data_IF_101651851307
#
_entry.id   IF_101651851307
#
_cell.length_a   1.000
_cell.length_b   1.000
_cell.length_c   1.000
_cell.angle_alpha   90.00
_cell.angle_beta   90.00
_cell.angle_gamma   90.00
#
_symmetry.space_group_name_H-M   'P 1'
#
loop_
_entity.id
_entity.type
_entity.pdbx_description
1 polymer ?
#
# COMPACT_ATOMS: atom_id res chain seq x y z
N UNK A 1 5.69 -26.61 -7.01
CA UNK A 1 4.99 -25.10 -6.54
C UNK A 1 4.05 -25.78 -4.93
N UNK A 2 4.74 -24.62 -4.36
CA UNK A 2 4.11 -25.39 -3.05
C UNK A 2 2.23 -24.41 -3.01
N UNK A 3 1.33 -25.34 -2.60
CA UNK A 3 0.46 -24.76 -2.84
C UNK A 3 -0.45 -23.69 -1.80
N UNK A 4 -0.39 -22.75 -1.88
CA UNK A 4 -0.52 -21.73 -0.65
C UNK A 4 -2.11 -21.92 -0.38
N UNK A 5 -2.10 -21.55 0.72
CA UNK A 5 -3.80 -21.88 1.30
C UNK A 5 -4.94 -21.26 0.48
N UNK A 6 -4.19 -19.82 0.58
CA UNK A 6 -5.31 -19.01 -0.50
C UNK A 6 -5.71 -19.57 -1.40
N UNK A 7 -5.17 -20.56 -2.14
CA UNK A 7 -5.44 -21.23 -4.09
C UNK A 7 -6.12 -22.79 -3.48
N UNK A 8 -6.35 -22.76 -2.40
CA UNK A 8 -6.26 -24.94 -2.05
C UNK A 8 -7.48 -24.98 -0.91
N UNK A 9 -7.41 -24.02 -0.07
CA UNK A 9 -8.31 -24.16 1.18
C UNK A 9 -9.70 -23.44 0.53
N UNK A 10 -11.01 -24.76 1.28
CA UNK A 10 -12.41 -23.63 1.03
C UNK A 10 -12.26 -22.11 1.70
N UNK A 11 -13.54 -21.24 1.18
CA UNK A 11 -13.92 -19.98 1.70
C UNK A 11 -13.99 -19.87 3.06
N UNK A 12 -14.78 -20.71 3.56
CA UNK A 12 -15.00 -21.00 5.19
C UNK A 12 -13.99 -21.35 5.90
N UNK A 13 -12.48 -22.19 5.26
CA UNK A 13 -11.19 -22.44 5.98
C UNK A 13 -10.21 -20.93 5.85
N UNK A 14 -10.38 -20.17 4.90
CA UNK A 14 -9.94 -19.70 4.94
C UNK A 14 -10.27 -17.86 5.62
N UNK A 15 -11.82 -17.77 5.68
CA UNK A 15 -12.17 -17.03 7.08
C UNK A 15 -11.86 -17.31 8.12
N UNK A 16 -12.05 -18.35 8.87
CA UNK A 16 -11.58 -18.79 9.94
C UNK A 16 -9.95 -18.41 10.38
N UNK A 17 -9.27 -19.15 9.54
CA UNK A 17 -7.59 -18.64 9.19
C UNK A 17 -7.85 -17.26 9.68
N UNK A 18 -8.40 -16.53 8.51
CA UNK A 18 -7.75 -15.16 8.51
C UNK A 18 -8.26 -14.38 9.80
N UNK A 19 -9.93 -15.13 10.55
CA UNK A 19 -10.41 -14.30 11.48
C UNK A 19 -9.47 -14.54 12.46
N UNK A 20 -8.63 -15.28 13.06
CA UNK A 20 -7.77 -15.94 13.93
C UNK A 20 -8.92 -16.31 15.09
N UNK A 21 -8.52 -16.63 16.38
CA UNK A 21 -9.11 -16.48 17.86
C UNK A 21 -9.59 -15.58 17.95
N UNK A 22 -10.92 -15.36 19.00
CA UNK A 22 -11.44 -14.82 19.91
C UNK A 22 -10.11 -13.12 20.71
N UNK A 23 -9.25 -13.45 20.99
CA UNK A 23 -7.93 -13.08 21.83
C UNK A 23 -7.44 -12.21 20.02
N UNK A 24 -6.74 -13.39 19.79
CA UNK A 24 -6.71 -12.08 18.10
C UNK A 24 -7.35 -11.55 17.12
N UNK A 25 -8.54 -11.46 17.48
CA UNK A 25 -9.78 -10.53 16.93
C UNK A 25 -9.78 -9.40 18.02
N UNK A 26 -9.96 -9.59 19.34
CA UNK A 26 -9.64 -8.85 19.93
C UNK A 26 -8.46 -7.34 20.14
N UNK A 27 -7.22 -8.09 19.85
CA UNK A 27 -6.01 -7.46 19.57
C UNK A 27 -6.30 -6.77 17.57
N UNK A 28 -7.16 -7.30 16.97
CA UNK A 28 -7.18 -6.55 15.48
C UNK A 28 -7.96 -5.08 15.76
N UNK A 29 -9.05 -5.24 16.89
CA UNK A 29 -10.27 -4.42 17.25
C UNK A 29 -9.35 -2.92 17.94
N UNK A 30 -8.35 -3.59 18.55
CA UNK A 30 -7.58 -2.68 19.07
C UNK A 30 -6.66 -1.97 18.60
N UNK A 31 -5.94 -2.63 17.24
CA UNK A 31 -5.05 -2.22 16.83
C UNK A 31 -6.19 -1.13 15.51
N UNK A 32 -7.56 -1.59 15.04
CA UNK A 32 -8.55 -0.81 14.04
C UNK A 32 -8.49 0.35 15.50
N UNK A 33 -9.22 0.77 16.75
CA UNK A 33 -9.45 1.75 17.51
C UNK A 33 -8.18 2.72 17.28
N UNK A 34 -7.26 1.92 17.55
CA UNK A 34 -5.90 3.32 17.57
C UNK A 34 -5.46 3.99 16.06
N UNK A 35 -5.38 3.37 15.34
CA UNK A 35 -5.83 3.70 13.41
C UNK A 35 -6.44 4.83 13.29
N UNK A 36 -8.38 4.67 13.84
CA UNK A 36 -9.11 5.66 13.76
C UNK A 36 -8.46 6.73 14.92
N UNK A 37 -8.20 6.22 16.34
CA UNK A 37 -7.53 7.52 16.90
C UNK A 37 -6.69 8.60 16.28
N UNK A 38 -5.85 8.13 15.17
CA UNK A 38 -5.35 9.00 14.43
C UNK A 38 -5.85 9.99 13.81
N UNK A 39 -6.80 9.90 13.35
CA UNK A 39 -7.76 10.44 12.36
C UNK A 39 -8.23 12.00 13.02
N UNK A 40 -8.03 11.84 14.81
CA UNK A 40 -8.38 12.65 15.40
C UNK A 40 -7.28 13.67 15.81
N UNK A 41 -6.11 13.59 15.42
CA UNK A 41 -4.95 14.16 15.68
C UNK A 41 -4.20 14.32 14.21
N UNK A 42 -4.91 15.60 13.51
CA UNK A 42 -4.38 16.02 11.99
C UNK A 42 -2.92 16.68 11.77
N UNK A 43 -2.23 16.83 13.28
CA UNK A 43 -0.47 17.20 13.53
C UNK A 43 0.09 15.97 13.01
N UNK A 44 -0.43 14.88 12.72
CA UNK A 44 0.52 13.58 12.28
C UNK A 44 0.63 14.29 10.81
N UNK A 45 -0.43 13.91 10.14
CA UNK A 45 -0.16 14.16 8.74
C UNK A 45 1.00 15.37 8.60
N UNK A 46 0.59 16.56 8.94
CA UNK A 46 2.24 17.73 9.02
C UNK A 46 3.22 16.95 9.16
N UNK A 47 3.44 16.44 10.40
CA UNK A 47 4.55 15.70 11.11
C UNK A 47 5.30 15.24 10.34
N UNK A 48 4.50 13.86 9.60
CA UNK A 48 5.49 12.80 8.81
C UNK A 48 5.44 13.59 7.26
N UNK A 49 4.80 14.94 6.62
CA UNK A 49 4.95 15.39 5.44
C UNK A 49 6.01 16.34 5.96
N UNK A 50 6.15 16.46 6.45
CA UNK A 50 7.49 17.42 7.18
C UNK A 50 8.78 16.34 7.25
N UNK A 51 8.73 15.38 8.01
CA UNK A 51 9.85 14.11 7.34
C UNK A 51 10.17 13.74 6.52
N UNK A 52 9.18 13.61 5.48
CA UNK A 52 9.46 12.97 4.28
C UNK A 52 9.87 14.21 3.30
N UNK A 53 9.57 15.51 3.52
CA UNK A 53 10.31 16.74 2.95
C UNK A 53 11.79 16.78 3.33
N UNK A 54 11.95 16.53 4.52
CA UNK A 54 13.13 16.47 5.12
C UNK A 54 14.34 15.63 4.62
N UNK A 55 13.71 14.11 4.45
CA UNK A 55 14.17 13.25 3.63
C UNK A 55 14.33 12.79 2.25
N UNK A 56 14.11 14.67 2.08
CA UNK A 56 13.90 14.78 0.33
C UNK A 56 13.00 13.66 -0.64
N UNK A 57 11.67 13.35 -0.17
CA UNK A 57 10.98 12.48 -1.11
C UNK A 57 9.57 13.49 -1.70
N UNK A 58 10.12 14.49 -0.43
CA UNK A 58 9.04 15.96 -1.01
C UNK A 58 9.55 16.99 -1.13
N UNK A 59 9.20 17.77 -2.47
CA UNK A 59 9.55 19.10 -2.83
C UNK A 59 8.27 20.06 -2.39
N UNK A 60 7.19 19.62 -2.96
CA UNK A 60 6.06 20.71 -2.68
C UNK A 60 5.30 19.90 -1.60
N UNK A 61 4.81 20.62 -0.54
CA UNK A 61 3.67 19.87 0.39
C UNK A 61 2.36 19.53 -0.34
N UNK A 62 1.41 19.05 -0.50
CA UNK A 62 0.05 19.49 -0.75
C UNK A 62 -0.98 20.02 0.22
N UNK A 63 -1.95 20.59 -0.13
CA UNK A 63 -2.88 20.97 0.63
C UNK A 63 -3.98 20.12 0.95
N UNK A 64 -4.73 19.46 2.33
CA UNK A 64 -5.74 18.85 2.75
C UNK A 64 -6.59 18.96 1.82
N UNK A 65 -7.02 19.45 0.72
CA UNK A 65 -7.88 18.74 -0.35
C UNK A 65 -6.94 17.97 -1.43
N UNK A 66 -6.20 18.49 -1.84
CA UNK A 66 -5.08 17.91 -2.72
C UNK A 66 -4.94 16.75 -2.23
N UNK A 67 -4.23 16.67 -0.95
CA UNK A 67 -4.28 15.00 -0.54
C UNK A 67 -5.59 13.95 -0.39
N UNK A 68 -6.53 14.78 -0.40
CA UNK A 68 -8.02 13.93 0.21
C UNK A 68 -8.69 13.79 -1.69
N UNK A 69 -8.46 14.42 -2.24
CA UNK A 69 -8.54 14.19 -3.71
C UNK A 69 -7.61 13.47 -4.48
N UNK A 70 -6.81 13.47 -4.19
CA UNK A 70 -5.02 12.77 -4.76
C UNK A 70 -5.10 11.15 -3.85
N UNK A 71 -5.27 10.73 -2.89
CA UNK A 71 -5.83 9.86 -2.48
C UNK A 71 -6.90 8.62 -3.12
N UNK A 72 -7.97 10.08 -2.95
CA UNK A 72 -9.05 9.12 -3.84
C UNK A 72 -8.61 8.70 -5.94
N UNK A 73 -7.96 9.70 -6.29
CA UNK A 73 -7.71 9.52 -7.47
C UNK A 73 -6.59 8.13 -7.73
N UNK A 74 -5.37 8.13 -6.71
CA UNK A 74 -4.72 6.90 -6.58
C UNK A 74 -5.54 5.17 -6.18
N UNK A 75 -6.39 5.60 -5.53
CA UNK A 75 -7.58 4.52 -5.28
C UNK A 75 -7.94 4.41 -6.41
N UNK A 76 -8.83 5.14 -7.33
CA UNK A 76 -9.73 4.43 -8.21
C UNK A 76 -8.82 4.39 -10.02
N UNK A 77 -7.65 4.83 -9.59
CA UNK A 77 -7.16 4.70 -11.04
C UNK A 77 -6.21 3.58 -10.99
N UNK A 78 -5.53 3.45 -9.53
CA UNK A 78 -4.41 2.27 -9.07
C UNK A 78 -4.99 1.25 -8.48
N UNK A 79 -4.89 1.68 -7.48
CA UNK A 79 -4.79 0.45 -5.94
C UNK A 79 -6.26 -0.32 -6.29
N UNK A 80 -7.12 -0.04 -6.85
CA UNK A 80 -8.34 -0.67 -7.02
C UNK A 80 -8.50 -1.61 -8.15
N UNK A 81 -7.79 -0.97 -9.56
CA UNK A 81 -8.28 -1.10 -10.76
C UNK A 81 -7.01 -2.51 -10.75
N UNK A 82 -5.78 -2.22 -10.87
CA UNK A 82 -4.84 -3.11 -10.48
C UNK A 82 -4.94 -4.39 -10.11
N UNK A 83 -4.96 -4.18 -8.82
CA UNK A 83 -5.82 -5.24 -7.92
C UNK A 83 -6.77 -6.40 -8.04
N UNK A 84 -7.53 -5.59 -9.20
CA UNK A 84 -8.90 -6.41 -9.73
C UNK A 84 -8.19 -7.23 -10.84
N UNK A 85 -7.38 -5.91 -11.90
CA UNK A 85 -7.19 -6.95 -12.77
C UNK A 85 -5.93 -8.09 -12.91
N UNK A 86 -5.18 -8.26 -11.48
CA UNK A 86 -3.96 -8.62 -10.81
C UNK A 86 -4.97 -10.44 -10.05
N UNK A 87 -6.00 -9.99 -9.67
CA UNK A 87 -6.91 -10.97 -8.98
C UNK A 87 -7.75 -12.17 -10.08
N UNK A 88 -8.17 -10.93 -11.07
CA UNK A 88 -8.91 -11.35 -12.32
C UNK A 88 -7.76 -13.27 -13.02
N UNK A 89 -6.56 -12.32 -13.24
CA UNK A 89 -5.55 -13.51 -13.32
C UNK A 89 -5.16 -14.71 -12.58
N UNK A 90 -5.29 -14.46 -11.66
CA UNK A 90 -4.86 -15.73 -10.60
C UNK A 90 -6.43 -16.56 -10.39
N UNK A 91 -7.46 -16.16 -11.23
CA UNK A 91 -8.99 -16.86 -10.41
C UNK A 91 -9.46 -16.54 -8.91
N UNK A 92 -8.65 -15.47 -8.52
CA UNK A 92 -9.72 -15.12 -7.86
C UNK A 92 -10.57 -13.85 -7.25
N UNK A 93 -11.82 -14.21 -6.76
CA UNK A 93 -12.88 -13.32 -6.21
C UNK A 93 -12.22 -12.26 -5.37
N UNK A 94 -12.15 -10.77 -6.45
CA UNK A 94 -11.81 -9.59 -5.40
C UNK A 94 -12.81 -9.37 -4.09
N UNK A 95 -13.62 -9.48 -4.54
CA UNK A 95 -14.50 -8.96 -3.42
C UNK A 95 -14.23 -10.09 -2.15
N UNK A 96 -14.64 -11.68 -2.09
CA UNK A 96 -13.78 -12.23 -1.57
C UNK A 96 -12.70 -11.90 -0.71
N UNK A 97 -11.85 -11.60 -1.44
CA UNK A 97 -10.03 -11.21 -1.40
C UNK A 97 -10.21 -10.22 -0.20
N UNK A 98 -11.00 -9.03 -0.47
CA UNK A 98 -11.29 -8.00 0.51
C UNK A 98 -11.93 -8.73 1.71
N UNK A 99 -12.90 -9.04 1.78
CA UNK A 99 -13.63 -9.95 3.26
C UNK A 99 -12.18 -10.61 3.98
N UNK A 100 -11.34 -11.49 3.40
CA UNK A 100 -10.12 -11.74 4.04
C UNK A 100 -9.43 -10.87 4.76
N UNK A 101 -8.93 -9.80 4.03
CA UNK A 101 -7.87 -8.71 4.15
C UNK A 101 -8.63 -7.84 4.70
N UNK A 102 -10.14 -7.73 5.45
CA UNK A 102 -11.03 -7.06 6.99
C UNK A 102 -11.06 -8.13 7.47
N UNK A 103 -10.73 -9.06 7.63
CA UNK A 103 -10.80 -10.52 8.65
C UNK A 103 -9.55 -10.44 9.27
N UNK A 104 -8.68 -10.23 8.69
CA UNK A 104 -6.85 -10.58 9.10
C UNK A 104 -6.34 -9.34 9.60
N UNK A 105 -6.79 -7.68 8.99
CA UNK A 105 -6.63 -6.50 9.54
C UNK A 105 -7.01 -5.45 8.93
N UNK A 106 -8.13 -5.00 9.42
CA UNK A 106 -8.99 -3.81 9.06
C UNK A 106 -8.47 -2.71 9.53
N UNK A 107 -7.42 -2.49 10.06
CA UNK A 107 -6.90 -1.11 10.27
C UNK A 107 -6.01 -0.90 9.22
N UNK A 108 -5.22 -1.79 8.11
CA UNK A 108 -4.56 -1.70 7.39
C UNK A 108 -5.65 -0.98 6.00
N UNK A 109 -6.59 -0.94 5.88
CA UNK A 109 -7.79 -0.59 5.23
C UNK A 109 -8.30 0.92 5.47
N UNK A 110 -7.95 1.45 6.47
CA UNK A 110 -8.38 2.49 6.52
C UNK A 110 -8.15 4.08 6.12
N UNK A 111 -6.34 3.91 5.76
CA UNK A 111 -5.81 4.90 5.38
C UNK A 111 -4.97 4.70 4.24
N UNK A 112 -5.85 4.89 3.33
CA UNK A 112 -5.20 4.52 1.64
C UNK A 112 -4.05 5.44 1.18
N UNK A 113 -3.23 6.71 1.61
CA UNK A 113 -2.28 7.18 1.55
C UNK A 113 -1.40 6.76 2.68
N UNK A 114 -1.35 5.48 3.60
CA UNK A 114 -0.77 5.60 4.66
C UNK A 114 0.08 6.58 5.88
N UNK A 115 -0.48 8.22 5.14
CA UNK A 115 -0.18 9.28 5.90
C UNK A 115 -0.45 9.17 7.85
N UNK A 116 -1.44 8.68 7.87
CA UNK A 116 -1.55 8.24 9.21
C UNK A 116 -1.21 7.32 9.79
N UNK A 117 -1.19 6.33 8.68
CA UNK A 117 -0.67 4.84 9.30
C UNK A 117 0.74 4.58 10.55
N UNK A 118 0.11 3.84 11.42
CA UNK A 118 1.52 3.50 12.31
C UNK A 118 2.26 2.25 11.54
N UNK A 119 3.71 2.14 11.58
CA UNK A 119 4.91 1.40 11.34
C UNK A 119 4.31 0.03 11.34
N UNK A 120 3.38 -0.25 12.38
CA UNK A 120 2.62 -1.75 11.93
C UNK A 120 1.80 -1.97 11.32
N UNK A 121 0.65 -0.84 11.12
CA UNK A 121 -0.10 -0.80 10.00
C UNK A 121 0.45 -1.00 8.48
N UNK A 122 1.41 -0.07 8.28
CA UNK A 122 2.18 -0.05 6.94
C UNK A 122 2.89 -1.16 6.69
N UNK A 123 3.79 -2.15 8.17
CA UNK A 123 4.37 -3.39 7.94
C UNK A 123 3.18 -4.49 7.65
N UNK A 124 1.98 -4.27 8.59
CA UNK A 124 1.05 -5.49 8.41
C UNK A 124 0.46 -5.03 7.05
N UNK A 125 0.17 -4.32 6.32
CA UNK A 125 -0.40 -3.77 4.37
C UNK A 125 0.52 -4.68 3.98
N UNK A 126 2.11 -4.34 4.03
CA UNK A 126 2.74 -4.76 2.97
C UNK A 126 3.22 -6.46 2.86
N UNK A 127 2.66 -6.55 4.26
CA UNK A 127 2.33 -8.34 4.21
C UNK A 127 1.57 -8.86 3.98
N UNK A 128 0.65 -8.66 3.81
CA UNK A 128 -1.14 -9.05 3.71
C UNK A 128 -1.25 -9.48 2.66
N UNK A 129 -0.64 -8.40 1.01
CA UNK A 129 -0.75 -8.75 0.13
C UNK A 129 0.23 -8.93 -1.34
N UNK A 130 0.21 -9.35 -2.67
CA UNK A 130 1.37 -9.21 -3.22
C UNK A 130 1.22 -7.54 -3.83
N UNK A 131 1.84 -6.66 -3.63
CA UNK A 131 1.93 -5.12 -3.80
C UNK A 131 2.01 -4.78 -5.39
N UNK A 132 0.99 -3.91 -6.22
CA UNK A 132 1.45 -3.30 -7.29
C UNK A 132 2.97 -2.42 -7.39
N UNK A 133 3.48 -2.27 -6.47
CA UNK A 133 4.91 -1.40 -6.12
C UNK A 133 4.88 -1.64 -4.80
N UNK A 134 5.63 -2.04 -3.93
CA UNK A 134 6.19 -1.41 -2.50
C UNK A 134 6.95 -0.07 -2.60
N UNK A 135 7.21 0.21 -2.81
CA UNK A 135 8.36 1.21 -3.01
C UNK A 135 7.50 2.90 -2.20
N UNK A 136 6.61 2.92 -2.80
CA UNK A 136 5.71 3.90 -1.60
C UNK A 136 5.65 3.84 -0.51
N UNK A 137 5.45 2.65 0.28
CA UNK A 137 5.10 2.17 1.73
C UNK A 137 6.31 2.29 1.98
N UNK A 138 7.72 1.26 1.64
CA UNK A 138 9.64 1.47 1.90
C UNK A 138 9.51 3.28 2.53
N UNK A 139 8.77 4.12 1.33
CA UNK A 139 9.47 5.55 1.35
C UNK A 139 8.38 5.98 2.44
N UNK A 140 7.64 5.43 2.76
CA UNK A 140 6.54 5.77 4.38
C UNK A 140 7.00 5.37 5.62
N UNK A 141 8.02 4.14 5.49
CA UNK A 141 8.11 3.59 6.61
C UNK A 141 9.37 4.37 6.89
N UNK A 142 10.72 5.29 5.58
CA UNK A 142 11.97 5.66 6.08
C UNK A 142 11.52 7.02 7.29
N UNK A 143 10.17 7.35 6.92
CA UNK A 143 9.91 8.53 7.64
C UNK A 143 9.53 7.93 9.09
N UNK A 144 9.28 6.92 9.40
CA UNK A 144 9.67 6.23 10.61
C UNK A 144 11.06 6.01 11.28
N UNK A 145 10.86 6.34 12.63
CA UNK A 145 12.48 6.07 13.32
C UNK A 145 12.43 4.38 13.36
N UNK A 146 13.49 3.83 12.90
CA UNK A 146 13.16 2.30 12.88
C UNK A 146 12.61 1.30 11.82
N UNK A 147 11.13 2.31 11.28
CA UNK A 147 10.74 1.51 9.96
C UNK A 147 10.81 0.55 8.83
N UNK A 148 12.38 0.91 8.59
CA UNK A 148 12.63 -0.50 7.80
C UNK A 148 13.32 -1.31 8.30
N UNK A 149 13.94 -0.80 9.41
CA UNK A 149 14.56 -2.01 10.52
C UNK A 149 13.62 -3.24 10.96
N UNK A 150 12.30 -2.85 11.47
CA UNK A 150 11.03 -3.21 11.85
C UNK A 150 10.39 -4.09 10.97
N UNK A 151 10.47 -3.44 9.28
CA UNK A 151 9.57 -3.96 8.29
C UNK A 151 10.79 -5.55 8.07
N UNK A 152 11.78 -5.16 7.61
CA UNK A 152 13.13 -6.42 8.06
C UNK A 152 12.61 -7.81 8.92
N UNK A 153 12.98 -7.04 9.62
CA UNK A 153 12.62 -8.01 11.35
C UNK A 153 11.43 -8.82 11.10
N UNK A 154 10.27 -8.37 10.77
CA UNK A 154 8.90 -8.90 10.33
C UNK A 154 8.88 -9.84 9.48
N UNK A 155 9.26 -9.66 8.13
CA UNK A 155 9.48 -10.28 7.36
C UNK A 155 10.39 -11.47 7.25
N UNK A 156 11.51 -11.25 8.05
CA UNK A 156 12.22 -12.69 8.69
C UNK A 156 11.49 -13.57 9.35
N UNK A 157 10.69 -12.99 10.43
CA UNK A 157 9.64 -13.87 11.11
C UNK A 157 8.73 -14.28 10.25
N UNK A 158 8.01 -13.63 9.23
CA UNK A 158 6.90 -14.56 8.61
C UNK A 158 7.79 -15.41 7.45
N UNK A 159 8.93 -15.43 7.18
CA UNK A 159 9.72 -16.49 6.35
C UNK A 159 10.15 -17.53 7.35
N UNK A 160 10.35 -17.15 8.46
CA UNK A 160 10.69 -17.94 9.85
C UNK A 160 9.62 -18.83 10.04
N UNK A 161 8.30 -18.56 9.67
CA UNK A 161 6.86 -18.91 10.42
C UNK A 161 6.81 -18.54 11.74
N UNK A 162 7.31 -17.84 12.54
CA UNK A 162 7.96 -17.45 13.49
C UNK A 162 6.10 -15.64 14.12
N UNK A 163 6.33 -15.22 13.15
CA UNK A 163 5.37 -14.27 13.16
C UNK A 163 4.34 -14.33 13.62
N UNK A 164 3.45 -13.59 14.43
CA UNK A 164 2.37 -13.94 15.36
C UNK A 164 0.93 -13.59 13.91
N UNK A 165 1.33 -13.12 13.18
CA UNK A 165 -0.03 -13.30 11.79
C UNK A 165 0.49 -14.24 11.10
N UNK A 166 1.34 -15.16 10.91
CA UNK A 166 2.19 -16.06 9.67
C UNK A 166 0.73 -16.81 9.56
N UNK A 167 -0.25 -17.40 10.33
CA UNK A 167 -1.54 -17.97 10.29
C UNK A 167 -2.26 -17.30 9.70
N UNK A 168 -2.69 -16.05 9.73
CA UNK A 168 -4.09 -15.15 9.07
C UNK A 168 -3.27 -14.72 7.52
N UNK A 169 -1.89 -14.28 7.90
CA UNK A 169 -1.78 -13.58 6.49
C UNK A 169 -1.63 -15.00 5.27
N UNK A 170 -0.92 -16.15 5.54
CA UNK A 170 -1.02 -17.22 5.22
C UNK A 170 -2.55 -17.56 4.29
N UNK A 171 -3.47 -17.03 5.00
CA UNK A 171 -5.20 -17.14 4.38
C UNK A 171 -5.37 -16.22 3.30
N UNK A 172 -4.44 -15.45 2.98
CA UNK A 172 -4.89 -14.50 2.06
C UNK A 172 -3.64 -14.28 0.76
N UNK A 173 -2.71 -14.15 1.09
CA UNK A 173 -1.60 -14.23 -0.08
C UNK A 173 -1.34 -14.91 -0.69
N UNK A 174 -1.32 -14.79 -2.07
CA UNK A 174 -1.61 -15.49 -3.41
C UNK A 174 -0.04 -15.96 -3.96
N UNK A 175 0.77 -15.16 -4.12
CA UNK A 175 2.15 -15.56 -4.60
C UNK A 175 3.27 -16.04 -3.12
N UNK A 176 3.44 -17.25 -2.58
CA UNK A 176 4.42 -17.92 -2.12
C UNK A 176 5.63 -17.37 -1.84
N UNK A 177 6.48 -16.46 -3.36
CA UNK A 177 7.06 -15.98 -3.53
C UNK A 177 7.73 -14.62 -2.72
N UNK A 178 6.77 -13.98 -2.58
CA UNK A 178 5.88 -12.49 -2.36
C UNK A 178 6.84 -11.99 -0.70
N UNK A 179 6.72 -12.47 0.06
CA UNK A 179 7.74 -12.13 1.50
C UNK A 179 9.09 -12.79 1.25
N UNK A 180 9.48 -13.41 0.33
CA UNK A 180 10.99 -13.53 -0.12
C UNK A 180 11.32 -12.25 -0.68
N UNK A 181 10.48 -12.05 -2.20
CA UNK A 181 11.21 -10.87 -2.88
C UNK A 181 11.02 -9.59 -2.16
N UNK A 182 10.01 -9.19 -1.14
CA UNK A 182 9.48 -8.32 -0.17
C UNK A 182 11.47 -8.29 0.37
N UNK A 183 11.32 -9.18 1.35
CA UNK A 183 12.91 -8.86 1.81
C UNK A 183 14.07 -8.57 1.58
N UNK A 184 13.96 -9.03 0.00
CA UNK A 184 15.21 -8.84 -1.03
C UNK A 184 15.25 -7.51 -1.11
N UNK A 185 14.02 -6.96 -1.25
CA UNK A 185 13.85 -5.60 -1.80
C UNK A 185 14.04 -4.55 -0.87
N UNK A 186 13.45 -4.82 0.51
CA UNK A 186 13.97 -4.05 1.79
C UNK A 186 15.21 -3.98 2.12
N UNK A 187 16.44 -5.01 1.65
CA UNK A 187 18.07 -5.08 2.09
C UNK A 187 18.42 -3.99 1.30
N UNK A 188 17.64 -4.34 -0.35
CA UNK A 188 18.42 -3.23 -1.32
C UNK A 188 18.19 -1.76 -1.02
N UNK A 189 16.71 -1.45 -0.36
CA UNK A 189 16.10 -0.30 -0.35
C UNK A 189 16.97 0.66 0.87
N UNK A 190 17.35 -0.36 1.95
CA UNK A 190 18.01 -0.02 2.98
C UNK A 190 19.71 0.63 2.37
N UNK A 191 19.94 -0.07 1.84
CA UNK A 191 21.35 0.01 1.16
C UNK A 191 21.04 1.26 0.27
N UNK A 192 20.59 1.61 -1.13
CA UNK A 192 20.52 2.02 -1.96
C UNK A 192 18.88 2.60 -2.15
N UNK A 193 18.02 4.23 -2.06
CA UNK A 193 16.67 4.64 -1.95
C UNK A 193 16.19 4.22 -3.71
N UNK A 194 17.05 3.71 -4.62
CA UNK A 194 16.94 3.87 -5.75
C UNK A 194 16.64 2.76 -6.09
N UNK A 195 16.87 1.55 -5.45
CA UNK A 195 16.84 0.13 -5.65
C UNK A 195 15.68 0.01 -6.35
N UNK A 196 15.66 -0.85 -7.48
CA UNK A 196 14.49 -1.26 -8.75
C UNK A 196 13.54 -1.92 -7.68
N UNK A 197 12.39 -1.37 -7.70
CA UNK A 197 11.23 -2.19 -6.96
C UNK A 197 10.48 -3.48 -7.68
N UNK A 198 10.18 -4.65 -6.96
CA UNK A 198 9.47 -5.69 -7.57
C UNK A 198 8.17 -5.40 -8.25
N UNK A 199 8.32 -4.08 -9.10
CA UNK A 199 7.09 -4.43 -9.70
C UNK A 199 6.40 -5.27 -10.59
N UNK A 200 4.42 -5.62 -9.94
CA UNK A 200 4.12 -6.97 -10.37
C UNK A 200 3.84 -6.75 -12.02
N UNK A 201 3.58 -8.08 -12.50
CA UNK A 201 3.66 -7.81 -14.07
C UNK A 201 2.39 -7.45 -14.50
N UNK A 202 1.26 -7.80 -14.14
CA UNK A 202 0.29 -7.32 -14.38
C UNK A 202 0.25 -5.33 -14.72
N UNK A 203 1.40 -5.12 -13.81
CA UNK A 203 1.53 -3.17 -13.86
C UNK A 203 2.65 -3.10 -14.70
N UNK A 204 3.58 -3.77 -14.91
CA UNK A 204 5.05 -3.91 -15.54
C UNK A 204 4.83 -3.41 -17.12
N UNK A 205 4.01 -4.83 -17.66
CA UNK A 205 3.75 -5.20 -18.60
C UNK A 205 2.58 -4.80 -19.49
N UNK A 206 1.91 -3.23 -18.95
CA UNK A 206 0.76 -2.71 -19.14
C UNK A 206 0.71 -2.14 -19.62
N UNK A 207 0.88 -1.29 -21.09
CA UNK A 207 0.28 0.00 -21.49
C UNK A 207 -0.99 1.00 -21.12
N UNK A 208 -1.46 0.11 -19.82
CA UNK A 208 -3.05 0.80 -19.41
C UNK A 208 -2.26 1.31 -17.84
N UNK A 209 -1.63 0.52 -17.44
CA UNK A 209 -1.19 1.10 -15.91
C UNK A 209 -0.06 1.59 -16.08
N UNK A 210 1.15 1.63 -16.76
CA UNK A 210 2.74 2.47 -16.92
C UNK A 210 3.22 3.44 -16.49
N UNK A 211 1.78 4.91 -16.89
CA UNK A 211 1.35 6.19 -16.44
C UNK A 211 1.02 6.25 -15.23
N UNK A 212 -0.14 5.41 -14.77
CA UNK A 212 -0.35 5.81 -13.47
C UNK A 212 0.87 5.06 -12.43
N UNK A 213 1.47 3.67 -12.77
CA UNK A 213 2.33 2.88 -11.86
C UNK A 213 3.46 4.41 -11.06
N UNK A 214 4.16 4.73 -12.81
CA UNK A 214 4.92 6.08 -12.36
C UNK A 214 4.84 6.69 -11.82
N UNK A 215 3.12 6.97 -11.93
CA UNK A 215 2.84 8.12 -10.98
C UNK A 215 2.45 8.33 -9.40
N UNK A 216 1.99 7.21 -9.46
CA UNK A 216 1.61 6.37 -7.62
C UNK A 216 2.74 5.46 -7.06
N UNK A 217 3.53 5.06 -7.85
CA UNK A 217 4.41 3.96 -7.08
C UNK A 217 5.82 4.30 -6.45
N UNK A 218 5.62 6.00 -5.96
CA UNK A 218 6.65 6.51 -5.21
C UNK A 218 6.12 8.01 -4.70
N UNK A 219 6.21 7.38 -3.50
CA UNK A 219 5.57 9.40 -2.87
C UNK A 219 6.14 10.21 -3.26
N UNK A 220 7.36 10.47 -3.83
CA UNK A 220 7.85 11.78 -4.48
C UNK A 220 6.34 12.08 -5.40
N UNK A 221 6.65 11.26 -6.38
CA UNK A 221 5.93 11.05 -7.79
C UNK A 221 4.18 11.24 -7.37
N UNK A 222 3.93 10.52 -6.15
CA UNK A 222 2.27 11.19 -5.73
C UNK A 222 2.22 12.24 -5.39
N UNK A 223 2.94 12.92 -4.53
CA UNK A 223 2.70 14.19 -3.86
C UNK A 223 3.17 15.36 -4.74
N UNK A 224 3.92 15.26 -6.20
CA UNK A 224 4.19 16.18 -7.37
C UNK A 224 2.87 16.39 -8.26
N UNK A 225 1.91 14.58 -8.33
CA UNK A 225 0.54 14.78 -8.95
C UNK A 225 -0.24 15.29 -7.97
N UNK A 226 -0.25 15.40 -6.61
CA UNK A 226 -1.40 15.81 -5.54
C UNK A 226 -1.16 17.32 -5.63
N UNK A 227 0.06 18.27 -6.17
CA UNK A 227 0.15 18.97 -5.92
C UNK A 227 -0.29 20.14 -6.82
N UNK A 228 -0.30 19.31 -8.06
CA UNK A 228 -1.06 19.89 -9.23
C UNK A 228 -2.77 19.52 -9.00
N UNK A 229 -3.48 18.89 -8.03
CA UNK A 229 -4.50 18.43 -8.30
C UNK A 229 -5.47 19.95 -8.00
N UNK A 230 -6.60 20.46 -8.00
CA UNK A 230 -7.64 21.37 -7.24
C UNK A 230 -7.33 21.49 -5.90
N UNK A 231 -6.79 22.86 -5.28
CA UNK A 231 -6.53 23.07 -3.86
C UNK A 231 -8.30 23.19 -3.34
N UNK A 232 -9.23 24.15 -4.02
CA UNK A 232 -9.93 24.68 -3.72
C UNK A 232 -10.97 23.05 -3.51
N UNK A 233 -12.41 23.14 -1.93
CA UNK A 233 -12.78 21.90 -2.30
C UNK A 233 -13.89 21.85 -3.73
N UNK A 234 -14.60 23.11 -4.16
CA UNK A 234 -15.56 22.98 -4.92
C UNK A 234 -14.77 22.73 -6.35
N UNK A 235 -13.85 22.35 -6.50
CA UNK A 235 -12.56 22.40 -7.28
C UNK A 235 -12.67 20.74 -7.56
N UNK A 236 -11.77 20.21 -6.51
CA UNK A 236 -11.71 18.84 -6.24
C UNK A 236 -13.18 17.93 -6.33
N UNK A 237 -14.19 18.78 -5.81
CA UNK A 237 -15.26 18.00 -5.93
C UNK A 237 -15.88 17.94 -7.45
N UNK A 238 -15.81 18.94 -8.11
CA UNK A 238 -15.70 18.67 -10.06
C UNK A 238 -14.52 17.94 -10.61
N UNK A 239 -13.54 17.93 -10.09
CA UNK A 239 -12.59 16.88 -10.45
C UNK A 239 -13.17 15.18 -10.05
N UNK A 240 -13.45 15.21 -8.84
CA UNK A 240 -13.44 14.00 -8.53
C UNK A 240 -15.52 13.60 -9.20
N UNK A 241 -16.06 14.10 -9.70
CA UNK A 241 -17.18 13.81 -10.18
C UNK A 241 -16.96 13.93 -12.03
N UNK A 242 -16.38 14.77 -12.72
CA UNK A 242 -16.18 14.99 -13.86
C UNK A 242 -15.14 13.85 -14.53
N UNK A 243 -13.82 13.70 -13.53
CA UNK A 243 -12.39 12.93 -14.43
C UNK A 243 -12.91 11.21 -14.14
N UNK A 244 -13.18 10.73 -14.96
CA UNK A 244 -14.06 9.02 -15.47
C UNK A 244 -12.61 8.64 -15.63
N UNK A 245 -11.24 8.79 -16.61
CA UNK A 245 -10.07 8.46 -16.68
C UNK A 245 -9.11 8.83 -15.90
N UNK A 246 -7.43 8.38 -15.82
CA UNK A 246 -6.57 9.17 -15.45
C UNK A 246 -6.14 10.29 -16.42
N UNK A 247 -5.77 10.95 -15.84
CA UNK A 247 -5.60 12.43 -16.77
C UNK A 247 -4.08 12.21 -17.14
N UNK A 248 -3.92 12.12 -18.21
CA UNK A 248 -2.46 11.71 -18.46
C UNK A 248 -1.76 12.97 -18.77
N UNK A 249 -2.18 14.12 -18.83
CA UNK A 249 -1.38 15.46 -18.81
C UNK A 249 -0.71 16.02 -17.29
N UNK A 250 -1.69 15.12 -16.38
CA UNK A 250 -1.18 15.00 -15.02
C UNK A 250 0.28 13.77 -14.64
N UNK A 251 0.17 12.97 -15.41
CA UNK A 251 1.33 11.75 -15.04
C UNK A 251 2.86 12.22 -14.85
N UNK A 252 3.24 11.75 -14.18
CA UNK A 252 4.28 12.09 -13.94
C UNK A 252 5.31 11.45 -15.55
N UNK A 253 6.13 12.34 -15.87
CA UNK A 253 6.61 12.02 -16.89
C UNK A 253 7.45 11.22 -17.20
N UNK A 254 7.71 10.61 -18.19
CA UNK A 254 9.09 9.84 -18.50
C UNK A 254 10.53 10.52 -18.17
N UNK A 255 11.32 8.91 -17.50
CA UNK A 255 12.62 9.97 -17.01
C UNK A 255 13.39 10.35 -18.73
N UNK A 256 13.81 11.29 -18.90
CA UNK A 256 14.29 11.76 -19.93
C UNK A 256 15.41 10.83 -20.02
N UNK A 257 15.59 9.54 -21.37
CA UNK A 257 16.58 8.95 -21.83
C UNK A 257 17.94 10.04 -21.81
N UNK A 258 18.80 9.91 -20.75
CA UNK A 258 20.06 11.08 -20.66
C UNK A 258 20.59 10.56 -21.97
N UNK A 259 20.73 11.36 -22.76
CA UNK A 259 20.88 11.25 -24.40
C UNK A 259 22.82 11.25 -24.15
#
# INVERSE_FOLDING_TARGET
>A
MDDVARLTKSPLSLMTQAAGSPAEMADKLARLARALRQYTHPVVIDQRLARLQRLGYVDELPSRVQLAIGAYDMLRFFIVPAAEDYYESKGINFNFHQVLRFLDDPASLVDPTGLLSTTDNIIGHLMQVTHANPCYDLQLLDAHEGGLEELERQVEQMLAGTHPRTRSIEAIIEDPSYHGKLLEYVRAFRVARDAQAPIRENVADSDRFKAIARTFGTVPNAMRYFCRLPSEPLAAARHALLTRRFPDRLAEPEPELAA
#
